data_IF_460677143884
#
_entry.id   IF_460677143884
#
_cell.length_a   1.000
_cell.length_b   1.000
_cell.length_c   1.000
_cell.angle_alpha   90.00
_cell.angle_beta   90.00
_cell.angle_gamma   90.00
#
_symmetry.space_group_name_H-M   'P 1'
#
loop_
_entity.id
_entity.type
_entity.pdbx_description
1 polymer ?
#
# COMPACT_ATOMS: atom_id res chain seq x y z
N UNK A 1 32.23 13.92 37.72
CA UNK A 1 31.70 14.34 36.29
C UNK A 1 31.33 13.14 35.51
N UNK A 2 29.44 12.74 35.60
CA UNK A 2 29.32 11.97 34.72
C UNK A 2 28.83 12.34 33.09
N UNK A 3 29.59 11.58 32.15
CA UNK A 3 29.08 11.62 30.97
C UNK A 3 27.81 10.77 30.66
N UNK A 4 26.70 11.69 30.39
CA UNK A 4 25.23 10.71 30.37
C UNK A 4 25.70 9.87 28.43
N UNK A 5 25.86 8.94 28.66
CA UNK A 5 25.83 8.14 26.71
C UNK A 5 24.27 9.49 26.20
N UNK A 6 24.94 9.46 24.92
CA UNK A 6 24.01 10.68 24.01
C UNK A 6 23.43 9.09 23.59
N UNK A 7 21.74 8.94 23.60
CA UNK A 7 21.30 8.10 22.83
C UNK A 7 20.94 8.75 21.28
N UNK A 8 21.86 7.99 20.14
CA UNK A 8 21.64 7.73 18.89
C UNK A 8 20.08 7.90 18.51
N UNK A 9 19.55 8.79 18.65
CA UNK A 9 18.19 8.82 17.73
C UNK A 9 18.65 8.36 16.35
N UNK A 10 18.07 7.05 15.96
CA UNK A 10 18.17 6.45 14.82
C UNK A 10 16.44 6.75 14.13
N UNK A 11 16.34 7.62 13.34
CA UNK A 11 15.05 7.69 13.13
C UNK A 11 14.30 6.37 12.00
N UNK A 12 13.20 5.96 13.25
CA UNK A 12 12.51 4.95 12.92
C UNK A 12 11.69 4.81 11.40
N UNK A 13 11.90 6.15 10.82
CA UNK A 13 11.45 6.30 9.42
C UNK A 13 12.14 5.45 8.57
N UNK A 14 13.61 4.57 8.59
CA UNK A 14 13.94 3.77 7.52
C UNK A 14 13.13 2.41 8.31
N UNK A 15 12.40 1.86 9.17
CA UNK A 15 12.09 0.72 9.70
C UNK A 15 10.87 0.47 8.67
N UNK A 16 10.57 1.18 7.72
CA UNK A 16 9.30 0.91 6.56
C UNK A 16 10.29 -0.09 5.69
N UNK A 17 10.42 -1.52 6.32
CA UNK A 17 11.27 -2.30 5.52
C UNK A 17 10.14 -3.09 4.56
N UNK A 18 9.31 -3.06 3.70
CA UNK A 18 8.68 -3.34 2.47
C UNK A 18 9.84 -3.62 1.69
N UNK A 19 9.78 -4.91 1.56
CA UNK A 19 10.65 -5.60 0.74
C UNK A 19 10.55 -5.33 -0.71
N UNK A 20 11.90 -4.79 -0.73
CA UNK A 20 11.17 -4.90 -3.08
C UNK A 20 10.72 -5.92 -3.51
N UNK A 21 10.38 -7.11 -3.36
CA UNK A 21 10.05 -7.96 -3.52
C UNK A 21 8.39 -7.86 -3.27
N UNK A 22 7.98 -7.55 -2.19
CA UNK A 22 6.80 -7.31 -1.86
C UNK A 22 6.25 -6.02 -2.45
N UNK A 23 6.61 -5.21 -3.02
CA UNK A 23 6.37 -4.30 -3.83
C UNK A 23 6.13 -4.85 -5.23
N UNK A 24 6.73 -5.73 -5.50
CA UNK A 24 6.91 -6.00 -7.11
C UNK A 24 5.65 -6.88 -7.03
N UNK A 25 5.42 -7.98 -6.34
CA UNK A 25 4.45 -8.50 -5.77
C UNK A 25 2.81 -8.17 -6.35
N UNK A 26 3.21 -6.87 -5.53
CA UNK A 26 1.63 -6.30 -5.14
C UNK A 26 1.28 -5.67 -6.71
N UNK A 27 2.80 -4.80 -7.33
CA UNK A 27 2.00 -4.16 -8.25
C UNK A 27 1.88 -5.32 -9.67
N UNK A 28 2.41 -6.02 -9.57
CA UNK A 28 2.74 -7.29 -10.92
C UNK A 28 1.16 -8.01 -10.57
N UNK A 29 0.97 -8.74 -8.97
CA UNK A 29 -0.71 -8.79 -9.18
C UNK A 29 -1.70 -8.05 -9.36
N UNK A 30 -1.34 -6.72 -9.05
CA UNK A 30 -2.88 -5.82 -9.00
C UNK A 30 -2.93 -5.62 -10.40
N UNK A 31 -1.93 -6.14 -11.35
CA UNK A 31 -1.65 -5.47 -12.96
C UNK A 31 -2.44 -6.84 -13.35
N UNK A 32 -2.53 -7.50 -12.88
CA UNK A 32 -2.71 -9.35 -13.19
C UNK A 32 -4.23 -9.25 -13.49
N UNK A 33 -4.92 -8.46 -11.93
CA UNK A 33 -5.81 -8.48 -11.39
C UNK A 33 -6.43 -7.87 -12.54
N UNK A 34 -6.63 -6.54 -12.62
CA UNK A 34 -6.97 -5.75 -13.79
C UNK A 34 -7.17 -5.78 -14.96
N UNK A 35 -6.18 -6.67 -15.61
CA UNK A 35 -5.71 -7.42 -16.99
C UNK A 35 -6.72 -8.64 -17.15
N UNK A 36 -7.50 -9.59 -15.91
CA UNK A 36 -8.47 -10.37 -15.97
C UNK A 36 -10.08 -10.06 -15.62
N UNK A 37 -9.81 -8.81 -14.68
CA UNK A 37 -11.20 -8.43 -14.98
C UNK A 37 -11.51 -7.69 -16.22
N UNK A 38 -10.71 -6.99 -17.11
CA UNK A 38 -11.10 -5.83 -17.94
C UNK A 38 -11.38 -7.28 -18.78
N UNK A 39 -10.93 -8.30 -19.34
CA UNK A 39 -10.88 -9.44 -19.97
C UNK A 39 -12.14 -10.31 -20.03
N UNK A 40 -12.57 -10.56 -18.96
CA UNK A 40 -13.57 -11.73 -18.62
C UNK A 40 -15.02 -10.46 -18.84
N UNK A 41 -14.64 -9.04 -18.60
CA UNK A 41 -15.92 -8.46 -18.78
C UNK A 41 -16.03 -8.14 -19.79
N UNK A 42 -15.32 -8.50 -20.79
CA UNK A 42 -15.63 -8.91 -22.97
C UNK A 42 -16.76 -9.60 -23.09
N UNK A 43 -17.18 -10.70 -21.69
CA UNK A 43 -17.60 -11.92 -21.90
C UNK A 43 -18.76 -12.27 -20.85
N UNK A 44 -19.17 -10.86 -20.11
CA UNK A 44 -19.98 -11.15 -18.89
C UNK A 44 -21.35 -11.85 -19.26
N UNK A 45 -21.83 -12.53 -18.85
CA UNK A 45 -23.20 -12.83 -19.00
C UNK A 45 -24.34 -12.73 -17.82
N UNK A 46 -23.70 -12.32 -17.29
CA UNK A 46 -24.66 -11.87 -15.87
C UNK A 46 -24.50 -10.27 -15.34
N UNK A 47 -25.61 -9.84 -14.86
CA UNK A 47 -25.37 -8.93 -13.80
C UNK A 47 -24.33 -9.06 -12.68
N UNK A 48 -24.39 -10.47 -12.12
CA UNK A 48 -23.65 -10.66 -10.61
C UNK A 48 -22.36 -10.94 -11.25
N UNK A 49 -21.59 -11.20 -11.98
CA UNK A 49 -20.77 -11.16 -13.30
C UNK A 49 -19.68 -9.73 -13.30
N UNK A 50 -20.46 -8.99 -14.06
CA UNK A 50 -20.06 -7.53 -13.85
C UNK A 50 -19.80 -7.16 -12.34
N UNK A 51 -20.69 -7.43 -11.64
CA UNK A 51 -20.52 -6.32 -10.03
C UNK A 51 -19.29 -7.33 -9.81
N UNK A 52 -18.70 -8.50 -10.24
CA UNK A 52 -17.45 -9.16 -9.47
C UNK A 52 -16.93 -9.14 -10.30
N UNK A 53 -16.07 -8.92 -11.57
CA UNK A 53 -15.08 -8.66 -11.94
C UNK A 53 -15.19 -6.84 -12.26
N UNK A 54 -15.98 -5.93 -11.74
CA UNK A 54 -15.59 -4.42 -11.62
C UNK A 54 -15.01 -4.45 -9.69
N UNK A 55 -15.11 -5.36 -9.14
CA UNK A 55 -14.97 -5.63 -8.14
C UNK A 55 -13.31 -5.68 -7.94
N UNK A 56 -13.40 -7.15 -9.05
CA UNK A 56 -11.91 -7.70 -8.97
C UNK A 56 -10.86 -6.45 -9.76
N UNK A 57 -10.92 -5.65 -10.85
CA UNK A 57 -10.26 -4.71 -11.39
C UNK A 57 -10.29 -3.52 -9.95
N UNK A 58 -11.58 -3.04 -8.69
CA UNK A 58 -10.86 -2.37 -8.11
C UNK A 58 -9.65 -2.85 -7.53
N UNK A 59 -10.18 -4.42 -6.97
CA UNK A 59 -9.08 -4.54 -5.45
C UNK A 59 -7.57 -4.69 -6.56
N UNK A 60 -7.49 -4.73 -7.59
CA UNK A 60 -6.26 -4.84 -8.98
C UNK A 60 -5.78 -3.33 -8.69
N UNK A 61 -6.43 -2.36 -8.55
CA UNK A 61 -5.91 -1.22 -8.39
C UNK A 61 -5.53 -0.76 -7.47
N UNK A 62 -6.48 -1.27 -5.95
CA UNK A 62 -5.60 -0.71 -4.87
C UNK A 62 -4.37 -1.68 -4.47
N UNK A 63 -3.69 -2.71 -4.99
CA UNK A 63 -2.95 -3.70 -4.45
C UNK A 63 -1.98 -2.89 -5.46
N UNK A 64 -2.03 -2.15 -7.17
CA UNK A 64 -1.29 -1.37 -7.74
C UNK A 64 -0.85 -0.60 -7.16
N UNK A 65 -1.89 0.83 -6.51
CA UNK A 65 -1.44 1.48 -6.14
C UNK A 65 -0.71 1.60 -4.28
N UNK A 66 -1.42 1.07 -4.16
CA UNK A 66 -0.61 0.05 -2.54
C UNK A 66 1.08 -0.15 -2.61
N UNK A 67 1.73 -1.23 -3.76
CA UNK A 67 2.30 -1.34 -4.52
C UNK A 67 3.62 -0.62 -4.65
N UNK A 68 2.85 0.22 -5.75
CA UNK A 68 3.44 1.85 -6.12
C UNK A 68 4.31 2.80 -5.20
N UNK A 69 3.08 3.05 -4.22
CA UNK A 69 3.54 3.87 -3.17
C UNK A 69 4.44 3.51 -2.04
N UNK A 70 4.67 2.24 -1.93
CA UNK A 70 5.44 1.75 -0.52
C UNK A 70 4.43 2.14 0.51
N UNK A 71 3.76 2.51 0.70
CA UNK A 71 2.76 2.90 2.15
C UNK A 71 1.46 2.76 1.73
N UNK A 72 0.47 2.93 2.49
CA UNK A 72 -0.83 2.96 2.08
C UNK A 72 -1.40 4.14 1.69
N UNK A 73 -2.16 4.94 0.86
CA UNK A 73 -2.63 5.79 0.24
C UNK A 73 -3.10 6.44 1.67
N UNK A 74 -3.81 5.89 2.11
CA UNK A 74 -5.23 6.53 2.85
C UNK A 74 -4.12 7.32 4.36
N UNK A 75 -2.87 6.62 4.68
CA UNK A 75 -2.30 7.33 6.02
C UNK A 75 -1.30 8.42 5.44
N UNK A 76 -1.13 8.51 4.32
CA UNK A 76 -0.51 9.67 3.55
C UNK A 76 -1.22 10.93 3.51
N UNK A 77 -2.61 10.53 2.97
CA UNK A 77 -3.61 11.69 3.04
C UNK A 77 -4.40 11.81 4.10
N UNK A 78 -4.34 11.27 5.44
CA UNK A 78 -4.83 11.50 6.63
C UNK A 78 -3.52 12.75 7.41
N UNK A 79 -2.71 12.82 6.66
CA UNK A 79 -1.46 13.74 8.16
C UNK A 79 -1.28 13.17 8.99
N UNK A 80 -1.73 11.70 9.40
CA UNK A 80 -1.70 11.53 10.62
C UNK A 80 -0.29 10.72 11.27
N UNK A 81 -0.04 11.67 12.06
CA UNK A 81 1.47 11.52 12.79
C UNK A 81 1.06 11.03 13.96
N UNK A 82 1.32 9.70 14.69
CA UNK A 82 1.33 9.22 15.58
C UNK A 82 1.95 9.59 16.47
N UNK A 83 0.82 10.04 18.21
CA UNK A 83 1.04 10.63 19.25
C UNK A 83 2.66 10.53 19.26
N UNK A 84 3.24 8.84 19.20
CA UNK A 84 4.58 8.70 19.89
C UNK A 84 5.71 9.58 18.63
N UNK A 85 5.37 9.90 17.59
CA UNK A 85 6.22 11.26 16.90
C UNK A 85 6.21 12.24 17.29
N UNK A 86 4.54 13.06 17.64
CA UNK A 86 4.65 14.39 18.14
C UNK A 86 5.55 14.61 18.75
N UNK A 87 6.59 15.67 18.69
CA UNK A 87 7.76 15.96 18.92
C UNK A 87 7.55 16.78 20.56
N UNK A 88 7.98 16.44 21.47
CA UNK A 88 7.32 17.72 22.61
C UNK A 88 8.44 18.74 22.42
N UNK A 89 7.72 19.66 22.93
CA UNK A 89 8.20 20.74 22.54
C UNK A 89 8.28 21.56 24.20
#
# INVERSE_FOLDING_TARGET
>A
MTIRPTAVHTPRWRTINITPAERIGRIALGLAGIIVGLVLLTSAGSALAVILEVLLIAAGLDLLVTGALGHCPLYAKLGHVPKSLRSPR
#
